data_IF_672725710740
#
_entry.id   IF_672725710740
#
_cell.length_a   1.000
_cell.length_b   1.000
_cell.length_c   1.000
_cell.angle_alpha   90.00
_cell.angle_beta   90.00
_cell.angle_gamma   90.00
#
_symmetry.space_group_name_H-M   'P 1'
#
loop_
_entity.id
_entity.type
_entity.pdbx_description
1 polymer ?
#
# COMPACT_ATOMS: atom_id res chain seq x y z
N UNK A 1 14.48 7.43 4.82
CA UNK A 1 13.15 7.10 5.82
C UNK A 1 12.57 6.27 4.69
N UNK A 2 12.36 4.82 4.57
CA UNK A 2 11.55 3.67 3.78
C UNK A 2 10.20 3.81 4.26
N UNK A 3 8.92 3.51 4.22
CA UNK A 3 7.80 3.31 4.30
C UNK A 3 8.11 1.64 4.45
N UNK A 4 6.99 0.86 5.07
CA UNK A 4 7.28 -0.20 5.75
C UNK A 4 6.18 -0.64 4.68
N UNK A 5 6.60 -1.09 3.19
CA UNK A 5 5.64 -1.58 1.99
C UNK A 5 5.00 -2.76 2.21
N UNK A 6 5.33 -3.97 3.33
CA UNK A 6 4.29 -5.30 3.73
C UNK A 6 3.32 -4.49 4.27
N UNK A 7 3.02 -4.09 5.05
CA UNK A 7 1.98 -2.78 5.82
C UNK A 7 1.13 -2.06 4.94
N UNK A 8 1.95 -1.40 3.87
CA UNK A 8 0.84 -0.91 2.95
C UNK A 8 0.47 -2.08 2.04
N UNK A 9 1.04 -2.59 1.93
CA UNK A 9 0.02 -4.21 1.07
C UNK A 9 -1.24 -4.47 1.56
N UNK A 10 -0.82 -4.69 3.18
CA UNK A 10 -1.92 -5.32 3.65
C UNK A 10 -3.48 -4.12 3.88
N UNK A 11 -2.97 -2.96 4.18
CA UNK A 11 -3.64 -1.64 4.11
C UNK A 11 -4.72 -1.46 2.50
N UNK A 12 -3.69 -2.09 1.74
CA UNK A 12 -4.48 -1.99 0.65
C UNK A 12 -5.40 -2.76 0.35
N UNK A 13 -4.77 -3.95 0.32
CA UNK A 13 -5.56 -5.66 0.74
C UNK A 13 -7.11 -5.43 1.09
N UNK A 14 -7.16 -4.99 2.82
CA UNK A 14 -8.63 -4.53 3.00
C UNK A 14 -9.21 -3.37 2.36
N UNK A 15 -8.26 -2.47 1.85
CA UNK A 15 -9.35 -1.10 1.21
C UNK A 15 -10.03 -2.17 0.44
N UNK A 16 -9.66 -3.07 -0.48
CA UNK A 16 -10.17 -3.79 -1.45
C UNK A 16 -11.12 -4.86 -0.90
N UNK A 17 -10.92 -5.14 0.42
CA UNK A 17 -11.76 -6.54 0.90
C UNK A 17 -12.97 -5.89 2.01
N UNK A 18 -13.31 -4.16 2.09
CA UNK A 18 -13.90 -3.85 3.09
C UNK A 18 -15.56 -4.03 2.88
N UNK A 19 -15.81 -4.19 1.59
CA UNK A 19 -17.45 -4.10 1.44
C UNK A 19 -18.15 -4.23 2.19
N UNK A 20 -19.37 -3.36 2.48
CA UNK A 20 -20.43 -3.73 3.74
C UNK A 20 -19.28 -3.86 5.28
N UNK A 21 -17.97 -3.53 5.34
CA UNK A 21 -17.62 -3.98 6.57
C UNK A 21 -16.37 -2.15 7.21
N UNK A 22 -16.70 -1.91 8.11
CA UNK A 22 -15.71 -0.66 8.35
C UNK A 22 -14.32 -1.07 7.93
N UNK A 23 -13.61 -0.19 7.61
CA UNK A 23 -12.23 0.03 7.58
C UNK A 23 -10.95 0.55 8.69
N UNK A 24 -10.45 -0.75 9.24
CA UNK A 24 -9.73 -0.38 10.74
C UNK A 24 -8.30 -0.80 10.81
N UNK A 25 -7.51 0.41 10.19
CA UNK A 25 -6.17 0.40 10.08
C UNK A 25 -5.42 -0.23 11.18
N UNK A 26 -5.50 0.29 12.22
CA UNK A 26 -4.76 -0.05 13.19
C UNK A 26 -4.45 -1.57 13.63
N UNK A 27 -6.30 -1.96 13.39
CA UNK A 27 -6.37 -3.32 14.05
C UNK A 27 -5.29 -3.79 12.41
N UNK A 28 -5.35 -3.89 11.26
CA UNK A 28 -4.62 -4.88 10.61
C UNK A 28 -3.16 -4.42 11.06
N UNK A 29 -2.24 -3.24 11.46
CA UNK A 29 -1.21 -3.26 11.76
C UNK A 29 -0.82 -3.91 12.94
N UNK A 30 -1.87 -4.23 14.18
CA UNK A 30 -1.65 -5.27 15.00
C UNK A 30 -1.31 -6.55 14.57
N UNK A 31 -2.24 -7.28 13.15
CA UNK A 31 -2.33 -8.26 13.14
C UNK A 31 -0.87 -8.61 12.26
N UNK A 32 0.00 -7.42 11.63
CA UNK A 32 0.76 -7.35 11.02
C UNK A 32 1.70 -7.65 12.15
N UNK A 33 1.89 -6.88 13.15
CA UNK A 33 3.10 -6.79 14.25
C UNK A 33 2.72 -8.15 14.55
N UNK A 34 2.24 -8.64 14.87
CA UNK A 34 1.85 -10.07 15.91
C UNK A 34 1.91 -11.02 14.62
N UNK A 35 1.73 -11.42 13.21
CA UNK A 35 2.43 -12.29 12.57
C UNK A 35 3.98 -12.11 12.39
N UNK A 36 4.64 -11.22 12.38
CA UNK A 36 6.14 -10.66 12.39
C UNK A 36 6.71 -11.65 13.75
N UNK A 37 6.10 -11.15 14.88
CA UNK A 37 6.13 -11.77 16.14
C UNK A 37 6.39 -13.49 16.09
N UNK A 38 5.37 -13.94 15.52
CA UNK A 38 5.13 -15.36 15.26
C UNK A 38 5.37 -16.03 14.91
N UNK A 39 6.49 -15.62 13.55
CA UNK A 39 7.53 -16.02 12.67
C UNK A 39 9.30 -15.36 13.30
N UNK A 40 8.92 -14.79 14.42
CA UNK A 40 10.24 -14.61 15.13
C UNK A 40 11.39 -13.48 14.33
N UNK A 41 10.38 -12.85 13.63
CA UNK A 41 10.94 -11.47 12.77
C UNK A 41 11.22 -10.11 13.97
N UNK A 42 12.34 -9.43 13.51
CA UNK A 42 12.43 -8.34 14.65
C UNK A 42 11.31 -7.49 14.41
N UNK A 43 10.97 -7.08 15.53
CA UNK A 43 9.95 -5.33 15.31
C UNK A 43 10.47 -4.76 15.84
N UNK A 44 10.40 -3.69 14.67
CA UNK A 44 10.89 -2.39 15.17
C UNK A 44 9.67 -1.75 15.74
N UNK A 45 10.08 -1.09 17.00
CA UNK A 45 9.63 -0.90 18.48
C UNK A 45 8.60 -1.69 18.92
N UNK A 46 7.22 -1.13 19.22
CA UNK A 46 6.39 -2.18 20.17
C UNK A 46 4.99 -2.29 19.09
N UNK A 47 4.14 -2.92 18.88
CA UNK A 47 3.13 -3.60 18.43
C UNK A 47 2.03 -1.86 18.52
N UNK A 48 2.24 -1.35 19.41
CA UNK A 48 1.70 -0.06 19.91
C UNK A 48 1.86 0.89 18.52
N UNK A 49 3.81 1.14 18.47
CA UNK A 49 4.25 1.72 17.41
C UNK A 49 3.54 1.24 16.18
N UNK A 50 3.57 -0.17 15.55
CA UNK A 50 3.11 -0.32 13.90
C UNK A 50 1.45 -0.21 13.96
N UNK A 51 0.78 -0.41 15.07
CA UNK A 51 -0.82 0.34 15.27
C UNK A 51 -0.55 1.46 15.04
N UNK A 52 0.48 2.52 15.19
CA UNK A 52 0.27 4.17 15.40
C UNK A 52 0.64 4.30 13.53
N UNK A 53 1.79 3.92 13.26
CA UNK A 53 2.38 3.51 11.61
C UNK A 53 1.02 3.11 10.75
N UNK A 54 -0.03 2.29 11.21
CA UNK A 54 -0.73 2.03 9.88
C UNK A 54 -1.90 2.93 10.22
N UNK A 55 -2.30 3.68 10.98
CA UNK A 55 -3.23 4.46 11.18
C UNK A 55 -2.77 5.77 10.50
N UNK A 56 -1.35 6.15 10.42
CA UNK A 56 -0.75 7.26 9.78
C UNK A 56 -0.88 7.10 8.26
N UNK A 57 -0.17 5.65 8.05
CA UNK A 57 -0.23 5.25 6.74
C UNK A 57 -1.62 5.57 5.81
N UNK A 58 -2.99 4.96 6.58
CA UNK A 58 -4.43 5.34 6.41
C UNK A 58 -4.26 6.68 5.73
N UNK A 59 -4.13 7.63 6.32
CA UNK A 59 -3.98 9.24 6.06
C UNK A 59 -3.37 9.81 4.86
N UNK A 60 -2.16 8.91 4.45
CA UNK A 60 -1.10 9.25 3.43
C UNK A 60 -1.65 8.89 2.37
N UNK A 61 -2.02 7.22 2.70
CA UNK A 61 -2.94 6.16 1.23
C UNK A 61 -4.01 7.32 0.42
N UNK A 62 -4.82 7.94 1.62
CA UNK A 62 -6.35 9.11 1.18
C UNK A 62 -5.35 9.91 0.36
N UNK A 63 -4.72 10.95 1.09
CA UNK A 63 -4.30 12.24 0.61
C UNK A 63 -2.94 12.01 -0.46
N UNK A 64 -2.47 10.98 -1.06
CA UNK A 64 -1.99 10.81 -2.13
C UNK A 64 -3.14 10.16 -3.36
N UNK A 65 -4.26 9.69 -2.86
CA UNK A 65 -5.53 9.37 -3.84
C UNK A 65 -5.30 7.69 -3.96
N UNK A 66 -4.96 7.38 -3.14
CA UNK A 66 -4.44 5.82 -3.40
C UNK A 66 -6.14 4.80 -3.11
N UNK A 67 -6.67 5.47 -1.91
CA UNK A 67 -7.89 4.89 -1.26
C UNK A 67 -9.06 6.18 -1.30
N UNK A 68 -10.31 5.93 -1.56
CA UNK A 68 -11.15 7.25 -1.39
C UNK A 68 -12.73 6.12 -0.76
N UNK A 69 -13.24 7.27 0.05
CA UNK A 69 -14.63 7.07 0.32
C UNK A 69 -14.90 6.03 -0.53
N UNK A 70 -15.43 4.61 0.36
CA UNK A 70 -16.77 3.62 -0.81
C UNK A 70 -17.56 4.03 -0.62
N UNK A 71 -18.16 4.81 -2.38
CA UNK A 71 -19.59 4.73 -2.51
C UNK A 71 -20.34 3.53 -1.73
N UNK A 72 -22.28 4.17 -1.44
CA UNK A 72 -23.06 3.34 -1.01
C UNK A 72 -23.41 1.91 -1.86
N UNK A 73 -23.25 2.14 -3.27
CA UNK A 73 -22.97 1.35 -4.22
C UNK A 73 -22.21 0.34 -4.18
N UNK A 74 -21.33 0.28 -3.57
CA UNK A 74 -20.03 -0.32 -4.01
C UNK A 74 -19.31 -1.28 -2.04
N UNK A 75 -20.83 -0.79 -1.78
CA UNK A 75 -21.03 -1.76 -0.03
C UNK A 75 -20.36 -0.78 1.11
N UNK A 76 -20.20 0.67 0.55
CA UNK A 76 -20.33 2.19 1.73
C UNK A 76 -20.28 2.35 2.77
N UNK A 77 -19.79 2.01 3.86
CA UNK A 77 -20.69 2.14 5.21
C UNK A 77 -21.25 4.09 5.81
N UNK A 78 -19.80 4.89 5.25
CA UNK A 78 -19.57 5.29 5.57
C UNK A 78 -17.95 5.79 6.46
N UNK A 79 -17.58 4.31 6.65
CA UNK A 79 -15.95 4.02 7.78
C UNK A 79 -15.20 3.31 6.90
N UNK A 80 -15.71 3.22 5.53
CA UNK A 80 -14.58 2.45 4.55
C UNK A 80 -14.48 3.02 3.40
N UNK A 81 -13.40 1.95 2.98
CA UNK A 81 -12.74 2.72 1.41
C UNK A 81 -12.70 2.04 0.55
N UNK A 82 -12.57 2.50 -0.50
CA UNK A 82 -11.98 1.00 -1.60
C UNK A 82 -10.58 1.89 -2.30
N UNK A 83 -9.78 1.11 -3.28
CA UNK A 83 -8.88 1.16 -3.84
C UNK A 83 -9.45 2.11 -5.09
N UNK A 84 -8.42 3.35 -5.35
CA UNK A 84 -8.29 4.11 -6.78
C UNK A 84 -7.97 3.15 -7.89
N UNK A 85 -7.92 3.76 -8.79
CA UNK A 85 -7.01 2.96 -9.78
C UNK A 85 -5.49 3.28 -9.33
N UNK A 86 -4.98 4.10 -9.01
CA UNK A 86 -3.75 4.67 -8.16
C UNK A 86 -3.41 3.69 -7.08
N UNK A 87 -4.37 3.18 -6.28
CA UNK A 87 -4.11 2.24 -5.07
C UNK A 87 -3.99 1.11 -5.52
N UNK A 88 -4.67 0.38 -6.94
CA UNK A 88 -4.77 -0.65 -7.60
C UNK A 88 -3.28 -0.91 -8.45
N UNK A 89 -3.19 0.03 -8.62
CA UNK A 89 -1.39 -0.11 -9.32
C UNK A 89 -0.74 0.07 -8.73
N UNK A 90 -0.44 0.81 -7.45
CA UNK A 90 0.27 0.68 -6.20
C UNK A 90 0.61 -0.78 -5.65
N UNK A 91 -0.44 -1.58 -5.67
CA UNK A 91 -0.61 -2.61 -4.82
C UNK A 91 -0.12 -3.64 -5.48
N UNK A 92 -0.63 -3.89 -7.02
CA UNK A 92 0.15 -4.37 -8.00
C UNK A 92 1.49 -4.42 -7.80
N UNK A 93 2.08 -3.08 -8.29
CA UNK A 93 3.49 -2.94 -8.17
C UNK A 93 4.72 -3.43 -6.65
N UNK A 94 3.78 -3.32 -5.68
CA UNK A 94 4.61 -3.61 -4.64
C UNK A 94 4.25 -5.09 -4.14
N UNK A 95 3.08 -5.65 -4.33
CA UNK A 95 2.73 -6.78 -4.05
C UNK A 95 3.73 -8.09 -4.40
N UNK A 96 3.41 -8.69 -3.85
CA UNK A 96 4.38 -10.13 -3.79
C UNK A 96 4.26 -10.83 -4.51
N UNK A 97 2.93 -11.01 -5.37
CA UNK A 97 2.86 -11.68 -6.31
C UNK A 97 3.51 -11.33 -7.82
N UNK A 98 3.77 -9.72 -7.59
CA UNK A 98 5.04 -9.21 -9.07
C UNK A 98 5.90 -9.74 -8.93
N UNK A 99 6.59 -9.92 -9.84
CA UNK A 99 7.87 -10.57 -9.94
C UNK A 99 9.19 -9.44 -8.87
N UNK A 100 8.74 -7.82 -9.69
CA UNK A 100 9.74 -7.02 -9.47
C UNK A 100 9.42 -6.45 -8.49
N UNK A 101 8.70 -6.70 -7.42
CA UNK A 101 8.23 -5.80 -6.76
C UNK A 101 8.97 -5.12 -5.69
N UNK A 102 10.21 -6.15 -5.43
CA UNK A 102 11.56 -5.47 -4.57
C UNK A 102 11.79 -4.17 -5.72
N UNK A 103 12.37 -4.08 -6.47
CA UNK A 103 12.74 -3.46 -7.35
C UNK A 103 11.76 -2.17 -7.61
N UNK A 104 10.62 -2.21 -7.59
CA UNK A 104 10.08 -1.31 -7.74
C UNK A 104 9.42 -0.57 -5.95
N UNK A 105 9.42 -1.35 -5.16
CA UNK A 105 9.84 -0.43 -3.79
C UNK A 105 11.18 -0.03 -3.46
N UNK A 106 12.04 -0.78 -4.19
CA UNK A 106 13.84 0.22 -3.80
C UNK A 106 13.68 1.78 -4.92
N UNK A 107 12.59 1.59 -5.99
CA UNK A 107 12.79 2.98 -6.19
C UNK A 107 11.53 4.31 -5.90
N UNK A 108 10.40 3.51 -5.07
CA UNK A 108 10.14 4.26 -4.34
C UNK A 108 10.14 4.46 -2.73
N UNK A 109 11.53 3.86 -2.44
CA UNK A 109 11.96 4.65 -1.35
C UNK A 109 13.41 5.70 -1.52
N UNK A 110 13.49 5.22 -2.70
CA UNK A 110 14.68 6.32 -3.86
C UNK A 110 14.17 7.70 -3.71
N UNK A 111 12.77 7.72 -3.78
CA UNK A 111 11.94 9.01 -3.60
C UNK A 111 11.58 9.48 -2.47
N UNK A 112 12.06 9.23 -1.14
CA UNK A 112 11.53 9.38 0.15
C UNK A 112 10.31 9.14 0.91
N UNK A 113 9.59 10.62 1.44
CA UNK A 113 8.20 10.90 1.55
C UNK A 113 7.64 11.12 0.23
N UNK A 114 8.09 11.24 -0.56
CA UNK A 114 7.16 11.85 -1.55
C UNK A 114 6.80 10.42 -2.60
N UNK A 115 7.29 9.31 -2.22
CA UNK A 115 6.83 8.59 -3.31
C UNK A 115 5.34 8.13 -2.89
N UNK A 116 4.99 8.51 -1.80
CA UNK A 116 3.58 8.45 -2.02
C UNK A 116 2.63 9.74 -2.53
N UNK A 117 3.28 10.48 -2.85
CA UNK A 117 2.53 11.53 -3.22
C UNK A 117 1.75 11.20 -4.53
N UNK A 118 0.44 11.94 -5.10
CA UNK A 118 0.07 11.40 -6.53
C UNK A 118 1.19 11.68 -7.77
N UNK A 119 1.66 12.90 -8.04
CA UNK A 119 2.51 13.36 -8.78
C UNK A 119 4.07 12.29 -8.77
N UNK A 120 4.33 12.13 -7.69
CA UNK A 120 5.99 11.62 -7.74
C UNK A 120 5.53 9.70 -8.18
N UNK A 121 4.24 9.20 -7.54
CA UNK A 121 4.01 7.99 -7.94
C UNK A 121 3.73 7.86 -9.41
N UNK A 122 2.94 8.45 -9.78
CA UNK A 122 2.03 8.32 -11.21
C UNK A 122 3.53 8.54 -11.96
N UNK A 123 4.44 9.48 -11.98
CA UNK A 123 5.88 9.32 -13.01
C UNK A 123 6.85 8.67 -12.69
N UNK A 124 6.94 7.76 -11.49
CA UNK A 124 7.56 6.32 -11.22
C UNK A 124 6.85 5.16 -12.08
N UNK A 125 5.36 5.17 -11.42
CA UNK A 125 5.03 4.16 -12.51
C UNK A 125 5.12 3.96 -13.90
N UNK A 126 4.17 5.43 -14.58
CA UNK A 126 4.37 5.37 -15.74
C UNK A 126 6.23 5.16 -16.14
N UNK A 127 7.48 5.19 -15.99
CA UNK A 127 8.64 5.21 -16.23
C UNK A 127 8.83 3.35 -16.09
N UNK A 128 7.89 2.52 -14.70
CA UNK A 128 7.99 1.44 -14.62
C UNK A 128 7.36 0.76 -16.10
N UNK A 129 6.37 1.17 -16.21
CA UNK A 129 5.35 0.40 -17.61
C UNK A 129 6.14 0.75 -18.85
N UNK A 130 7.23 1.86 -19.23
CA UNK A 130 7.68 2.06 -20.29
C UNK A 130 9.23 1.29 -20.27
N UNK A 131 9.63 1.05 -18.97
CA UNK A 131 11.25 0.00 -19.01
C UNK A 131 10.60 -1.37 -19.19
N UNK A 132 9.51 -1.54 -19.03
CA UNK A 132 8.86 -2.91 -19.43
C UNK A 132 8.64 -3.49 -20.52
N UNK A 133 8.10 -2.16 -20.99
CA UNK A 133 7.98 -2.48 -22.51
C UNK A 133 8.67 -2.38 -23.38
N UNK A 134 9.94 -1.12 -22.92
CA UNK A 134 11.04 -1.32 -23.98
C UNK A 134 12.16 -2.99 -23.56
N UNK A 135 11.96 -3.21 -22.91
CA UNK A 135 12.66 -5.10 -22.00
C UNK A 135 12.29 -5.89 -22.66
N UNK A 136 10.95 -6.06 -23.31
CA UNK A 136 10.61 -7.12 -23.70
C UNK A 136 11.12 -7.44 -25.35
N UNK A 137 12.04 -8.81 -25.31
CA UNK A 137 12.08 -8.94 -26.74
C UNK A 137 11.32 -9.25 -27.51
N UNK A 138 11.78 -8.16 -28.61
CA UNK A 138 11.12 -8.43 -29.77
C UNK A 138 11.47 -9.78 -30.36
N UNK A 139 10.15 -10.41 -30.23
CA UNK A 139 9.72 -11.56 -30.86
C UNK A 139 9.72 -11.24 -32.22
#
# INVERSE_FOLDING_TARGET
>A
MSYDWDLIEQLLLHAQQCADEPYKAREYGEEVAEERIARGEPLEGSVDHVKRVAGDLEGVLFDGGFIQDRPRDHGGTGNNFELTDRGLRLLTLIGRSFPEHLVFRRLLDEQGEEALTAGAFDALAARAARDRVDDKPMA
#
